data_IF_566680061034
#
_entry.id   IF_566680061034
#
_cell.length_a   1.000
_cell.length_b   1.000
_cell.length_c   1.000
_cell.angle_alpha   90.00
_cell.angle_beta   90.00
_cell.angle_gamma   90.00
#
_symmetry.space_group_name_H-M   'P 1'
#
loop_
_entity.id
_entity.type
_entity.pdbx_description
1 polymer ?
#
# COMPACT_ATOMS: atom_id res chain seq x y z
N UNK A 1 15.64 -6.57 27.37
CA UNK A 1 15.64 -5.99 25.94
C UNK A 1 14.30 -6.34 25.27
N UNK A 2 12.97 -6.67 25.31
CA UNK A 2 11.92 -7.12 24.44
C UNK A 2 11.34 -5.88 24.38
N UNK A 3 11.43 -4.99 24.79
CA UNK A 3 10.14 -3.84 24.58
C UNK A 3 9.98 -3.24 22.59
N UNK A 4 11.83 -3.16 22.50
CA UNK A 4 11.92 -2.82 21.48
C UNK A 4 10.85 -3.34 20.28
N UNK A 5 11.08 -4.41 19.92
CA UNK A 5 10.68 -5.42 18.52
C UNK A 5 9.15 -5.29 18.70
N UNK A 6 8.24 -5.46 20.01
CA UNK A 6 6.82 -5.24 19.81
C UNK A 6 6.04 -4.13 19.47
N UNK A 7 7.27 -2.73 19.81
CA UNK A 7 6.69 -1.46 19.31
C UNK A 7 6.62 -1.29 18.02
N UNK A 8 7.56 -1.57 17.55
CA UNK A 8 7.73 -1.66 16.27
C UNK A 8 6.38 -2.77 15.66
N UNK A 9 6.04 -3.50 15.85
CA UNK A 9 5.02 -4.20 15.25
C UNK A 9 3.50 -3.89 15.56
N UNK A 10 3.59 -2.99 16.74
CA UNK A 10 2.36 -2.61 17.06
C UNK A 10 2.35 -0.95 15.90
N UNK A 11 3.60 -0.36 15.95
CA UNK A 11 3.89 0.81 14.73
C UNK A 11 3.19 0.48 13.71
N UNK A 12 4.04 -0.54 13.16
CA UNK A 12 3.58 -0.86 12.16
C UNK A 12 1.83 -1.56 11.75
N UNK A 13 1.18 -2.15 12.72
CA UNK A 13 -0.31 -2.19 12.67
C UNK A 13 -1.19 -0.85 12.80
N UNK A 14 -0.67 -0.13 13.39
CA UNK A 14 -1.25 1.26 13.59
C UNK A 14 -1.16 1.90 12.24
N UNK A 15 0.11 1.73 11.47
CA UNK A 15 0.39 2.29 10.46
C UNK A 15 -0.55 1.57 9.54
N UNK A 16 -0.39 0.21 9.17
CA UNK A 16 -1.45 -0.34 7.75
C UNK A 16 -2.77 0.10 8.21
N UNK A 17 -3.65 0.12 9.40
CA UNK A 17 -4.76 0.69 9.70
C UNK A 17 -5.28 1.71 8.76
N UNK A 18 -3.95 3.04 9.26
CA UNK A 18 -4.24 3.99 8.99
C UNK A 18 -4.39 4.19 7.43
N UNK A 19 -3.05 3.38 6.36
CA UNK A 19 -3.64 3.27 5.11
C UNK A 19 -4.50 2.35 4.74
N UNK A 20 -4.86 1.37 5.32
CA UNK A 20 -5.84 0.43 4.99
C UNK A 20 -7.82 1.74 5.01
N UNK A 21 -7.43 2.47 6.11
CA UNK A 21 -8.81 3.00 6.38
C UNK A 21 -8.37 4.23 4.75
N UNK A 22 -7.33 5.16 4.79
CA UNK A 22 -6.98 5.54 3.66
C UNK A 22 -7.74 5.46 2.12
N UNK A 23 -6.95 4.07 2.06
CA UNK A 23 -7.56 3.11 0.15
C UNK A 23 -8.60 2.55 0.53
N UNK A 24 -9.25 2.13 1.28
CA UNK A 24 -10.77 1.49 1.30
C UNK A 24 -11.75 2.53 1.51
N UNK A 25 -11.44 3.57 2.68
CA UNK A 25 -12.37 3.70 3.40
C UNK A 25 -12.82 5.63 3.08
N UNK A 26 -11.46 6.12 2.47
CA UNK A 26 -11.54 7.49 1.62
C UNK A 26 -11.01 7.53 0.27
N UNK A 27 -10.42 6.81 -0.37
CA UNK A 27 -10.35 6.66 -1.61
C UNK A 27 -11.02 5.89 -2.40
N UNK A 28 -10.98 4.02 -2.38
CA UNK A 28 -12.24 3.49 -2.96
C UNK A 28 -13.62 4.09 -2.34
N UNK A 29 -14.04 4.46 -1.61
CA UNK A 29 -15.48 5.25 -1.01
C UNK A 29 -16.13 6.12 -2.16
N UNK A 30 -14.99 6.95 -2.70
CA UNK A 30 -15.38 8.07 -3.20
C UNK A 30 -15.63 7.59 -4.59
N UNK A 31 -15.10 6.30 -4.96
CA UNK A 31 -15.70 5.40 -6.33
C UNK A 31 -17.01 4.81 -6.25
N UNK A 32 -17.41 4.33 -5.28
CA UNK A 32 -18.69 3.77 -5.39
C UNK A 32 -19.81 5.01 -4.64
N UNK A 33 -19.95 6.14 -4.23
CA UNK A 33 -20.49 6.81 -3.49
C UNK A 33 -20.38 8.16 -5.02
N UNK A 34 -22.10 8.45 -4.81
CA UNK A 34 -21.99 10.10 -5.73
C UNK A 34 -22.07 11.10 -4.74
N UNK A 35 -21.19 12.12 -5.67
CA UNK A 35 -20.61 13.06 -4.93
C UNK A 35 -20.37 14.17 -6.10
N UNK A 36 -21.20 15.87 -5.32
CA UNK A 36 -20.62 16.52 -6.67
C UNK A 36 -19.25 16.61 -6.77
N UNK A 37 -18.82 16.95 -8.63
CA UNK A 37 -17.64 16.78 -9.41
C UNK A 37 -17.06 15.76 -9.47
N UNK A 38 -17.80 14.49 -8.97
CA UNK A 38 -17.28 12.93 -9.17
C UNK A 38 -16.89 12.79 -10.85
N UNK A 39 -17.81 12.79 -11.74
CA UNK A 39 -17.98 12.52 -12.55
C UNK A 39 -16.86 13.62 -13.82
N UNK A 40 -16.89 14.74 -13.64
CA UNK A 40 -16.20 15.69 -13.76
C UNK A 40 -14.56 15.44 -13.57
N UNK A 41 -14.26 15.02 -12.14
CA UNK A 41 -13.39 14.05 -11.85
C UNK A 41 -12.61 13.35 -12.83
N UNK A 42 -13.03 12.30 -12.62
CA UNK A 42 -12.78 11.07 -13.21
C UNK A 42 -12.39 11.54 -15.01
N UNK A 43 -13.68 12.16 -15.04
CA UNK A 43 -13.56 12.32 -16.90
C UNK A 43 -11.92 13.33 -17.40
N UNK A 44 -11.65 14.42 -16.00
CA UNK A 44 -10.21 14.95 -15.99
C UNK A 44 -9.30 14.03 -16.34
N UNK A 45 -9.28 12.85 -15.56
CA UNK A 45 -8.30 11.88 -15.28
C UNK A 45 -8.74 11.08 -16.43
N UNK A 46 -9.85 11.04 -17.53
CA UNK A 46 -9.20 10.14 -18.85
C UNK A 46 -10.16 9.10 -18.55
N UNK A 47 -10.64 8.76 -16.98
CA UNK A 47 -11.38 7.66 -17.03
C UNK A 47 -13.40 7.98 -16.58
N UNK A 48 -14.01 6.58 -17.70
CA UNK A 48 -15.22 6.76 -17.39
C UNK A 48 -15.90 6.02 -15.76
N UNK A 49 -16.72 6.75 -15.27
CA UNK A 49 -17.17 6.18 -14.21
C UNK A 49 -17.43 4.84 -13.76
N UNK A 50 -17.76 3.85 -14.54
CA UNK A 50 -18.11 2.65 -14.57
C UNK A 50 -16.28 1.65 -14.60
N UNK A 51 -15.66 2.41 -15.52
CA UNK A 51 -14.15 1.83 -14.93
C UNK A 51 -14.01 2.32 -13.52
N UNK A 52 -13.89 3.62 -13.14
CA UNK A 52 -13.19 3.96 -12.04
C UNK A 52 -14.08 3.17 -11.05
N UNK A 53 -15.29 2.40 -11.12
CA UNK A 53 -15.94 1.36 -10.46
C UNK A 53 -15.68 0.01 -10.33
N UNK A 54 -14.61 0.01 -11.13
CA UNK A 54 -14.02 -1.75 -11.13
C UNK A 54 -12.42 -1.21 -10.77
N UNK A 55 -11.86 0.11 -10.60
CA UNK A 55 -10.91 0.16 -10.12
C UNK A 55 -10.50 0.36 -8.80
N UNK A 56 -11.89 1.03 -8.23
CA UNK A 56 -12.31 0.90 -6.63
C UNK A 56 -12.46 -0.43 -6.06
N UNK A 57 -13.05 -1.74 -6.93
CA UNK A 57 -13.02 -2.91 -6.42
C UNK A 57 -11.45 -3.67 -6.42
N UNK A 58 -10.64 -3.39 -7.02
CA UNK A 58 -9.20 -3.72 -7.35
C UNK A 58 -8.79 -3.13 -6.24
N UNK A 59 -9.00 -2.45 -5.99
CA UNK A 59 -8.07 -1.20 -5.05
C UNK A 59 -8.96 -2.11 -3.59
N UNK A 60 -9.50 -1.94 -3.50
CA UNK A 60 -10.29 -2.69 -1.80
C UNK A 60 -9.87 -4.01 -1.93
N UNK A 61 -9.72 -4.50 -3.00
CA UNK A 61 -9.44 -6.27 -2.88
C UNK A 61 -7.68 -6.58 -2.56
N UNK A 62 -7.13 -5.25 -2.98
CA UNK A 62 -5.48 -5.44 -2.80
C UNK A 62 -5.52 -5.33 -1.46
N UNK A 63 -6.08 -4.03 -1.26
CA UNK A 63 -6.43 -3.86 0.49
C UNK A 63 -6.13 -4.57 1.09
N UNK A 64 -7.45 -5.17 1.25
CA UNK A 64 -8.24 -6.35 2.06
C UNK A 64 -6.76 -7.38 1.81
N UNK A 65 -5.85 -8.08 0.97
CA UNK A 65 -4.91 -8.57 0.91
C UNK A 65 -3.82 -8.33 1.92
N UNK A 66 -3.81 -7.01 1.71
CA UNK A 66 -2.70 -6.25 2.38
C UNK A 66 -2.70 -6.31 4.37
N UNK A 67 -3.74 -6.13 4.35
CA UNK A 67 -4.18 -6.22 5.86
C UNK A 67 -4.04 -7.65 6.74
N UNK A 68 -4.68 -8.60 5.56
CA UNK A 68 -4.66 -9.70 6.03
C UNK A 68 -2.76 -10.49 6.27
N UNK A 69 -2.55 -10.86 7.63
CA UNK A 69 -1.20 -11.17 7.89
C UNK A 69 -0.56 -12.14 6.77
N UNK A 70 -0.95 -13.23 6.69
CA UNK A 70 -0.67 -14.35 5.98
C UNK A 70 -0.81 -13.72 4.24
N UNK A 71 -1.45 -12.85 3.69
CA UNK A 71 -1.12 -12.69 2.30
C UNK A 71 -0.39 -11.21 2.31
N UNK A 72 0.02 -10.49 3.53
CA UNK A 72 0.03 -9.38 3.59
C UNK A 72 1.06 -8.95 2.44
N UNK A 73 2.27 -9.32 2.35
CA UNK A 73 3.42 -9.70 0.82
C UNK A 73 3.14 -9.64 0.07
N UNK A 74 2.20 -10.38 -0.23
CA UNK A 74 1.26 -10.12 -1.61
C UNK A 74 0.71 -9.27 -2.22
N UNK A 75 0.04 -9.12 -0.89
CA UNK A 75 -0.98 -7.53 -1.50
C UNK A 75 -0.21 -6.46 -1.43
N UNK A 76 1.02 -5.77 -0.95
CA UNK A 76 1.58 -4.64 -0.60
C UNK A 76 2.63 -4.72 -2.48
N UNK A 77 2.39 -5.86 -3.02
CA UNK A 77 2.93 -6.07 -4.00
C UNK A 77 2.09 -5.08 -5.03
N UNK A 78 0.87 -6.06 -4.81
CA UNK A 78 0.08 -5.53 -5.60
C UNK A 78 -1.24 -3.96 -5.41
N UNK A 79 -1.07 -3.97 -4.12
CA UNK A 79 -1.36 -2.24 -3.75
C UNK A 79 -0.12 -1.53 -4.82
N UNK A 80 1.09 -1.64 -4.96
CA UNK A 80 2.57 -1.30 -5.41
C UNK A 80 1.83 -1.12 -6.99
N UNK A 81 1.12 -2.10 -7.31
CA UNK A 81 1.19 -2.15 -8.74
C UNK A 81 0.05 -1.25 -9.06
N UNK A 82 -1.02 -1.47 -8.05
CA UNK A 82 -2.61 -0.58 -8.12
C UNK A 82 -1.89 1.26 -8.31
N UNK A 83 -1.23 1.15 -7.14
CA UNK A 83 -0.56 2.91 -6.95
C UNK A 83 0.77 3.30 -8.33
N UNK A 84 1.43 2.46 -8.83
CA UNK A 84 1.86 2.63 -10.24
C UNK A 84 0.47 3.16 -11.35
N UNK A 85 -0.28 2.69 -11.14
CA UNK A 85 -1.28 3.00 -12.29
C UNK A 85 -2.02 4.46 -12.08
N UNK A 86 -2.13 4.42 -11.08
CA UNK A 86 -2.54 5.99 -10.10
C UNK A 86 -1.73 6.89 -10.06
N UNK A 87 -0.31 6.40 -9.97
CA UNK A 87 1.07 7.64 -10.46
C UNK A 87 0.98 8.17 -11.84
N UNK A 88 1.07 6.85 -12.70
CA UNK A 88 1.15 6.73 -14.13
C UNK A 88 -0.15 8.15 -14.74
N UNK A 89 -1.17 7.31 -14.06
CA UNK A 89 -2.75 8.13 -14.68
C UNK A 89 -2.44 10.04 -14.40
N UNK A 90 -2.37 10.49 -13.15
CA UNK A 90 -1.34 11.32 -12.78
C UNK A 90 -0.51 12.60 -13.82
N UNK A 91 0.35 11.40 -13.67
CA UNK A 91 1.47 12.18 -14.72
C UNK A 91 0.93 11.87 -15.89
N UNK A 92 0.39 11.55 -17.07
CA UNK A 92 -0.52 11.73 -18.00
C UNK A 92 -1.17 13.33 -17.94
N UNK A 93 -1.99 13.56 -17.18
CA UNK A 93 -2.77 14.63 -17.34
C UNK A 93 -2.04 15.62 -16.43
N UNK A 94 -1.13 15.72 -16.35
CA UNK A 94 -0.02 17.15 -15.44
C UNK A 94 -0.54 17.71 -14.29
N UNK A 95 -1.14 16.24 -13.53
CA UNK A 95 -1.55 16.34 -12.22
C UNK A 95 -0.55 16.29 -11.35
N UNK A 96 -0.34 16.80 -9.50
CA UNK A 96 0.26 16.30 -8.69
C UNK A 96 0.64 14.42 -8.60
N UNK A 97 1.49 14.17 -8.81
CA UNK A 97 1.73 12.56 -8.94
C UNK A 97 2.40 11.90 -7.35
N UNK A 98 2.51 12.63 -6.98
CA UNK A 98 3.87 12.00 -5.48
C UNK A 98 2.92 11.65 -4.26
N UNK A 99 1.34 11.85 -4.14
CA UNK A 99 1.15 11.07 -3.16
C UNK A 99 0.48 9.96 -3.60
N UNK A 100 0.29 8.97 -4.34
CA UNK A 100 -0.01 7.84 -4.58
C UNK A 100 1.45 6.46 -4.24
N UNK A 101 2.53 7.56 -4.72
CA UNK A 101 4.25 7.08 -4.54
C UNK A 101 4.25 7.30 -2.63
N UNK A 102 3.88 8.26 -2.16
CA UNK A 102 4.49 8.66 -0.72
C UNK A 102 3.61 7.46 0.05
N UNK A 103 1.96 7.18 -0.50
CA UNK A 103 1.56 5.91 0.40
C UNK A 103 2.15 4.27 0.06
N UNK A 104 2.38 4.26 -1.57
CA UNK A 104 2.94 3.37 -1.57
C UNK A 104 4.57 2.63 -0.44
N UNK A 105 5.33 4.09 -0.50
CA UNK A 105 6.29 4.18 0.56
C UNK A 105 6.12 3.81 1.97
N UNK A 106 4.92 4.44 2.72
CA UNK A 106 4.47 4.36 3.95
C UNK A 106 3.80 2.76 3.89
N UNK A 107 3.37 2.40 2.49
CA UNK A 107 3.07 0.86 3.06
C UNK A 107 3.64 0.01 3.12
N UNK A 108 5.08 0.14 2.47
CA UNK A 108 6.15 -0.77 2.61
C UNK A 108 6.62 -0.48 3.96
N UNK A 109 6.63 0.28 4.55
CA UNK A 109 7.39 1.01 5.97
C UNK A 109 6.32 0.04 6.94
N UNK A 110 5.05 0.63 6.66
CA UNK A 110 4.11 -0.50 7.49
C UNK A 110 4.40 -2.12 7.61
N UNK A 111 4.86 -2.72 6.17
CA UNK A 111 4.59 -3.90 6.19
C UNK A 111 6.37 -4.99 6.51
N UNK A 112 7.19 -3.63 6.76
CA UNK A 112 8.65 -4.14 7.21
C UNK A 112 8.55 -3.82 8.95
N UNK A 113 8.26 -2.82 9.11
CA UNK A 113 7.56 -3.04 11.01
C UNK A 113 6.85 -4.07 11.26
N UNK A 114 5.75 -4.21 10.16
CA UNK A 114 5.23 -5.94 11.01
C UNK A 114 6.24 -6.79 10.80
N UNK A 115 7.18 -6.86 9.64
CA UNK A 115 7.94 -8.00 8.98
C UNK A 115 9.48 -7.96 9.20
N UNK A 116 9.91 -7.71 10.16
CA UNK A 116 11.62 -7.38 10.31
C UNK A 116 12.10 -7.37 8.46
N UNK A 117 11.59 -9.17 8.67
CA UNK A 117 12.66 -9.63 7.32
C UNK A 117 12.48 -9.14 6.06
N UNK A 118 11.07 -7.73 5.68
CA UNK A 118 11.05 -7.45 4.54
C UNK A 118 12.18 -6.30 4.78
N UNK A 119 12.37 -5.74 5.72
CA UNK A 119 13.53 -4.43 5.66
C UNK A 119 14.61 -4.98 5.45
N UNK A 120 15.15 -6.62 6.24
CA UNK A 120 16.29 -7.28 6.09
C UNK A 120 16.63 -7.63 4.42
N UNK A 121 15.75 -7.87 3.79
CA UNK A 121 15.70 -8.38 2.22
C UNK A 121 15.92 -6.93 1.72
N UNK A 122 15.39 -5.96 1.75
CA UNK A 122 15.86 -4.79 1.18
C UNK A 122 16.81 -3.90 1.52
N UNK A 123 17.34 -4.33 2.51
CA UNK A 123 18.60 -3.67 3.37
C UNK A 123 20.22 -4.42 2.62
N UNK A 124 19.75 -5.50 2.11
CA UNK A 124 20.91 -6.36 2.17
C UNK A 124 21.56 -6.93 3.95
N UNK A 125 21.12 -7.42 4.45
CA UNK A 125 21.46 -7.74 5.93
C UNK A 125 21.94 -8.88 5.09
N UNK A 126 23.40 -9.30 5.70
CA UNK A 126 23.97 -10.27 5.55
C UNK A 126 22.87 -11.85 6.58
N UNK A 127 22.71 -12.89 6.13
CA UNK A 127 21.71 -14.01 6.87
C UNK A 127 22.95 -14.15 7.48
N UNK A 128 23.19 -14.37 9.00
CA UNK A 128 24.10 -15.08 9.81
C UNK A 128 24.12 -16.73 9.09
N UNK A 129 24.87 -17.00 8.63
CA UNK A 129 24.67 -18.20 8.16
C UNK A 129 26.01 -18.43 9.02
N UNK A 130 25.32 -19.33 10.07
CA UNK A 130 26.17 -20.59 10.83
C UNK A 130 27.50 -20.09 11.52
N UNK A 131 27.90 -19.60 12.37
CA UNK A 131 29.55 -19.60 12.56
C UNK A 131 29.98 -20.76 13.30
N UNK A 132 28.86 -22.05 13.02
CA UNK A 132 29.41 -23.45 13.43
C UNK A 132 29.86 -24.47 12.45
N UNK A 133 30.68 -24.23 11.81
CA UNK A 133 31.05 -25.10 11.25
C UNK A 133 32.82 -25.16 11.15
N UNK A 134 33.69 -24.71 12.87
CA UNK A 134 35.00 -25.06 12.94
C UNK A 134 34.77 -24.88 14.13
N UNK A 135 34.84 -25.81 15.03
CA UNK A 135 35.82 -26.67 15.92
C UNK A 135 35.10 -27.97 16.26
#
# INVERSE_FOLDING_TARGET
>A
MMNGSKKMVVAGWILSALIALFLAGASAMGKFTEWEGKSEMFSNLGWDEGLMLKIGILEVAVTVLFVIPRTSFIGAILVTAYLGGATATHVRVGEPFYFPIIIGVLMWVALGLRRPEVFQIALGKPRQTAANESV
#
